data_IF_625882027301
#
_entry.id   IF_625882027301
#
_cell.length_a   1.000
_cell.length_b   1.000
_cell.length_c   1.000
_cell.angle_alpha   90.00
_cell.angle_beta   90.00
_cell.angle_gamma   90.00
#
_symmetry.space_group_name_H-M   'P 1'
#
loop_
_entity.id
_entity.type
_entity.pdbx_description
1 polymer ?
#
# COMPACT_ATOMS: atom_id res chain seq x y z
N UNK A 1 -18.31 25.47 -10.55
CA UNK A 1 -17.88 23.70 -10.84
C UNK A 1 -16.17 23.88 -9.99
N UNK A 2 -16.17 23.72 -8.74
CA UNK A 2 -15.04 23.10 -8.03
C UNK A 2 -14.46 22.13 -8.98
N UNK A 3 -13.39 22.39 -9.87
CA UNK A 3 -12.50 21.17 -10.28
C UNK A 3 -11.72 20.30 -9.09
N UNK A 4 -12.05 19.24 -8.55
CA UNK A 4 -11.45 18.87 -7.92
C UNK A 4 -10.34 17.81 -8.41
N UNK A 5 -9.20 18.33 -8.09
CA UNK A 5 -7.70 17.95 -8.07
C UNK A 5 -7.59 16.31 -7.46
N UNK A 6 -7.89 15.31 -8.23
CA UNK A 6 -7.70 14.03 -7.65
C UNK A 6 -6.45 13.26 -8.19
N UNK A 7 -6.01 12.61 -7.77
CA UNK A 7 -4.85 11.37 -7.84
C UNK A 7 -5.64 10.60 -8.50
N UNK A 8 -4.60 9.62 -9.44
CA UNK A 8 -5.40 8.56 -10.12
C UNK A 8 -4.05 7.10 -9.74
N UNK A 9 -4.98 6.05 -8.76
CA UNK A 9 -4.17 5.53 -8.63
C UNK A 9 -4.73 3.88 -9.31
N UNK A 10 -3.55 2.99 -9.61
CA UNK A 10 -3.90 1.71 -10.52
C UNK A 10 -3.73 0.70 -8.79
N UNK A 11 -5.03 0.14 -8.58
CA UNK A 11 -5.15 -1.13 -7.51
C UNK A 11 -5.21 -2.19 -8.46
N UNK A 12 -4.75 -3.29 -7.79
CA UNK A 12 -4.24 -4.56 -8.65
C UNK A 12 -6.39 -5.09 -8.51
N UNK A 13 -6.76 -5.65 -9.37
CA UNK A 13 -8.26 -6.39 -9.58
C UNK A 13 -8.70 -6.99 -8.22
N UNK A 14 -7.88 -7.65 -7.81
CA UNK A 14 -7.83 -8.56 -6.83
C UNK A 14 -7.68 -8.12 -5.72
N UNK A 15 -7.09 -7.23 -4.91
CA UNK A 15 -7.16 -6.51 -3.79
C UNK A 15 -8.25 -6.61 -3.09
N UNK A 16 -7.85 -6.80 -1.83
CA UNK A 16 -9.40 -7.08 -0.93
C UNK A 16 -9.99 -5.46 -0.45
N UNK A 17 -11.23 -4.88 -0.80
CA UNK A 17 -12.17 -3.51 -0.45
C UNK A 17 -10.98 -3.10 0.76
N UNK A 18 -11.69 -1.57 0.23
CA UNK A 18 -10.50 -0.62 1.86
C UNK A 18 -11.44 -1.10 3.15
N UNK A 19 -10.99 -1.42 4.13
CA UNK A 19 -11.16 -1.68 5.49
C UNK A 19 -12.53 -0.45 5.42
N UNK A 20 -13.34 -0.17 6.83
CA UNK A 20 -13.59 0.94 7.50
C UNK A 20 -12.68 1.46 7.99
N UNK A 21 -13.06 2.94 8.21
CA UNK A 21 -11.88 3.42 9.44
C UNK A 21 -12.29 2.88 10.27
N UNK A 22 -10.72 2.83 11.35
CA UNK A 22 -10.53 1.73 12.61
C UNK A 22 -10.73 0.19 12.76
N UNK A 23 -11.15 -0.21 11.50
CA UNK A 23 -11.29 -1.32 11.27
C UNK A 23 -9.02 -2.06 10.58
N UNK A 24 -9.10 -3.20 10.95
CA UNK A 24 -7.09 -3.50 10.98
C UNK A 24 -7.16 -3.93 9.29
N UNK A 25 -5.83 -3.09 9.04
CA UNK A 25 -5.52 -3.35 7.56
C UNK A 25 -5.34 -3.90 7.14
N UNK A 26 -6.37 -5.03 6.12
CA UNK A 26 -6.39 -6.08 5.16
C UNK A 26 -5.22 -5.90 4.42
N UNK A 27 -4.58 -4.88 3.70
CA UNK A 27 -3.63 -4.61 2.97
C UNK A 27 -4.49 -4.85 1.62
N UNK A 28 -5.32 -3.64 1.23
CA UNK A 28 -5.73 -3.28 0.23
C UNK A 28 -5.18 -2.30 -0.99
N UNK A 29 -4.33 -1.85 0.23
CA UNK A 29 -3.04 -1.04 -1.01
C UNK A 29 -3.66 0.60 -1.07
N UNK A 30 -4.52 1.11 -0.53
CA UNK A 30 -5.07 2.38 -1.51
C UNK A 30 -4.62 3.66 -0.72
N UNK A 31 -4.04 3.41 0.95
CA UNK A 31 -3.18 4.98 1.24
C UNK A 31 -1.86 4.30 0.97
N UNK A 32 -1.11 3.15 0.53
CA UNK A 32 0.07 2.77 0.16
C UNK A 32 0.73 3.30 -1.20
N UNK A 33 -0.69 3.03 -2.19
CA UNK A 33 -0.41 3.36 -3.62
C UNK A 33 -0.38 5.33 -3.49
N UNK A 34 -1.51 5.79 -3.06
CA UNK A 34 -1.55 7.03 -2.99
C UNK A 34 -0.65 7.83 -2.44
N UNK A 35 0.27 7.27 -1.02
CA UNK A 35 1.31 8.25 -0.60
C UNK A 35 2.19 7.02 0.18
N UNK A 36 3.06 7.64 0.56
CA UNK A 36 4.13 6.86 1.24
C UNK A 36 4.12 7.52 2.88
N UNK A 37 3.36 6.44 3.86
CA UNK A 37 3.55 6.66 5.00
C UNK A 37 4.77 7.16 5.48
N UNK A 38 5.13 7.29 7.22
CA UNK A 38 6.30 7.86 7.44
C UNK A 38 7.59 7.10 7.22
N UNK A 39 7.62 5.89 7.49
CA UNK A 39 8.58 4.88 7.49
C UNK A 39 8.40 4.62 5.77
N UNK A 40 7.43 4.61 4.90
CA UNK A 40 7.76 4.69 3.38
C UNK A 40 8.36 5.81 3.00
N UNK A 41 8.77 7.08 3.57
CA UNK A 41 9.27 8.33 3.03
C UNK A 41 10.71 7.97 3.31
N UNK A 42 11.03 7.33 4.49
CA UNK A 42 12.58 6.77 4.80
C UNK A 42 12.86 5.74 3.82
N UNK A 43 12.33 5.30 3.84
CA UNK A 43 12.75 3.84 2.55
C UNK A 43 12.20 4.27 1.51
N UNK A 44 11.69 4.61 0.89
CA UNK A 44 11.66 5.36 -0.33
C UNK A 44 11.99 6.53 -1.13
N UNK A 45 12.53 7.69 -0.36
CA UNK A 45 12.92 9.02 -0.13
C UNK A 45 12.03 10.01 -0.94
N UNK A 46 10.89 9.35 -0.65
CA UNK A 46 9.79 10.06 -1.50
C UNK A 46 8.60 10.51 -0.43
N UNK A 47 8.23 11.42 -0.77
CA UNK A 47 6.81 12.32 -0.52
C UNK A 47 5.54 11.96 -0.82
N UNK A 48 5.40 11.52 -2.50
CA UNK A 48 4.30 11.77 -2.84
C UNK A 48 4.35 10.52 -3.59
N UNK A 49 3.58 9.53 -3.90
CA UNK A 49 2.73 8.40 -4.78
C UNK A 49 3.62 7.08 -3.94
N UNK A 50 3.03 6.31 -5.08
CA UNK A 50 3.37 4.49 -4.05
C UNK A 50 4.59 4.75 -3.49
N UNK A 51 4.62 3.88 -2.43
CA UNK A 51 5.47 3.59 -1.81
C UNK A 51 6.72 2.33 -2.69
N UNK A 52 8.20 2.78 -2.46
CA UNK A 52 8.81 1.91 -3.38
C UNK A 52 8.70 0.45 -2.61
N UNK A 53 8.66 0.19 -1.27
CA UNK A 53 8.79 -0.85 -0.09
C UNK A 53 7.60 -2.13 -0.65
N UNK A 54 6.31 -1.45 -1.29
CA UNK A 54 4.87 -1.45 -1.26
C UNK A 54 5.01 -3.09 -2.36
N UNK A 55 4.74 -3.95 -1.86
CA UNK A 55 4.47 -5.19 -2.79
C UNK A 55 3.44 -5.91 -2.83
N UNK A 56 3.04 -6.64 -4.26
CA UNK A 56 1.49 -7.29 -4.68
C UNK A 56 1.88 -8.84 -4.03
N UNK A 57 1.07 -9.43 -3.19
CA UNK A 57 1.16 -11.40 -3.09
C UNK A 57 -0.25 -11.97 -3.71
N UNK A 58 0.50 -12.31 -5.11
CA UNK A 58 0.03 -13.47 -5.67
C UNK A 58 -0.70 -14.25 -4.84
N UNK A 59 -0.31 -14.85 -3.77
CA UNK A 59 -0.75 -16.25 -3.02
C UNK A 59 -1.94 -15.61 -2.03
N UNK A 60 -1.86 -13.75 -1.61
CA UNK A 60 -2.63 -14.10 -0.82
C UNK A 60 -3.62 -12.74 -0.95
N UNK A 61 -3.63 -12.59 -2.62
CA UNK A 61 -3.99 -11.66 -3.26
C UNK A 61 -4.58 -10.25 -2.64
N UNK A 62 -3.31 -9.73 -1.82
CA UNK A 62 -3.36 -8.47 -0.86
C UNK A 62 -1.56 -7.92 -0.82
N UNK A 63 -1.60 -6.60 -0.91
CA UNK A 63 -0.81 -5.57 -0.68
C UNK A 63 -0.21 -5.91 0.86
N UNK A 64 1.05 -5.98 0.97
CA UNK A 64 1.94 -6.45 1.89
C UNK A 64 3.21 -4.99 1.81
N UNK A 65 3.39 -4.37 2.81
CA UNK A 65 4.64 -4.01 2.70
C UNK A 65 6.11 -4.60 3.48
N UNK A 66 7.18 -4.33 2.26
CA UNK A 66 7.74 -4.90 2.63
C UNK A 66 9.43 -4.82 3.37
N UNK A 67 8.87 -3.60 4.26
CA UNK A 67 9.61 -3.76 5.42
C UNK A 67 9.24 -4.50 6.38
N UNK A 68 8.05 -4.99 6.87
CA UNK A 68 7.25 -6.10 7.19
C UNK A 68 7.27 -7.38 6.86
N UNK A 69 8.00 -7.64 5.09
CA UNK A 69 8.13 -9.01 5.23
C UNK A 69 9.60 -9.24 4.88
N UNK A 70 10.41 -8.36 4.19
CA UNK A 70 11.73 -8.21 4.06
C UNK A 70 12.57 -7.45 4.52
N UNK A 71 12.78 -6.69 5.88
CA UNK A 71 13.49 -5.56 6.13
C UNK A 71 14.67 -5.79 6.13
N UNK A 72 15.44 -6.59 5.68
CA UNK A 72 17.18 -6.76 5.22
C UNK A 72 17.23 -5.93 3.92
N UNK A 73 16.31 -6.09 3.30
CA UNK A 73 16.16 -5.31 1.45
C UNK A 73 16.52 -3.48 1.70
N UNK A 74 15.76 -3.19 2.65
CA UNK A 74 15.48 -2.22 2.55
C UNK A 74 16.32 -1.03 4.00
N UNK A 75 16.53 -1.77 5.28
CA UNK A 75 17.88 -1.34 6.16
C UNK A 75 19.45 -0.77 5.60
N UNK A 76 19.69 -1.56 4.96
CA UNK A 76 20.94 -1.42 4.48
C UNK A 76 21.67 -2.33 5.08
N UNK A 77 21.49 -2.87 5.90
CA UNK A 77 22.37 -3.98 6.60
C UNK A 77 22.62 -5.33 6.46
N UNK A 78 23.28 -5.47 5.72
CA UNK A 78 23.68 -6.76 5.08
C UNK A 78 24.42 -7.70 6.02
N UNK A 79 24.39 -7.06 7.28
CA UNK A 79 25.42 -8.34 8.43
C UNK A 79 24.49 -9.27 9.29
N UNK A 80 23.14 -8.74 9.11
CA UNK A 80 22.65 -9.30 10.11
C UNK A 80 21.72 -10.50 9.63
N UNK A 81 21.66 -11.49 10.53
CA UNK A 81 21.71 -12.83 10.17
C UNK A 81 19.62 -12.87 9.74
N UNK A 82 19.01 -12.92 8.50
CA UNK A 82 17.84 -12.91 8.28
C UNK A 82 16.62 -13.08 9.59
N UNK A 83 16.75 -14.27 10.16
CA UNK A 83 16.38 -14.67 11.48
C UNK A 83 16.80 -14.16 13.13
N UNK A 84 17.37 -13.11 12.47
CA UNK A 84 18.31 -12.59 13.80
C UNK A 84 16.74 -12.04 14.77
N UNK A 85 17.21 -11.56 16.30
CA UNK A 85 16.02 -10.69 16.91
C UNK A 85 16.30 -9.40 16.69
N UNK A 86 16.98 -8.49 15.76
CA UNK A 86 17.65 -7.51 15.23
C UNK A 86 16.10 -7.46 14.23
N UNK A 87 15.96 -8.29 13.05
CA UNK A 87 14.94 -8.22 12.18
C UNK A 87 13.36 -8.09 12.90
N UNK A 88 13.23 -9.37 14.05
CA UNK A 88 11.93 -9.27 14.69
C UNK A 88 11.66 -8.09 15.44
N UNK A 89 12.58 -7.17 16.06
CA UNK A 89 12.37 -5.74 16.43
C UNK A 89 12.01 -4.74 15.55
N UNK A 90 12.54 -4.52 14.67
CA UNK A 90 12.58 -3.81 13.46
C UNK A 90 11.14 -3.97 12.90
N UNK A 91 10.95 -5.26 12.46
CA UNK A 91 9.74 -5.15 11.85
C UNK A 91 8.37 -5.03 13.01
N UNK A 92 8.26 -5.35 14.26
CA UNK A 92 7.75 -5.03 15.53
C UNK A 92 7.19 -3.73 15.43
N UNK A 93 8.92 -2.88 15.42
CA UNK A 93 8.74 -1.45 15.25
C UNK A 93 8.34 -1.18 14.10
N UNK A 94 7.72 -1.26 12.99
CA UNK A 94 7.66 -0.81 11.66
C UNK A 94 5.98 -0.91 11.96
N UNK A 95 5.75 -2.08 12.26
CA UNK A 95 4.12 -2.48 12.28
C UNK A 95 3.58 -1.75 13.40
N UNK A 96 3.92 -1.00 13.98
CA UNK A 96 3.39 -0.18 15.03
C UNK A 96 3.39 1.26 14.54
N UNK A 97 4.45 1.72 13.80
CA UNK A 97 4.55 2.99 13.26
C UNK A 97 3.78 3.14 12.34
N UNK A 98 3.00 2.08 11.88
CA UNK A 98 2.44 2.13 10.57
C UNK A 98 0.52 1.41 10.61
N UNK A 99 0.71 1.02 11.82
CA UNK A 99 -0.70 0.99 12.85
C UNK A 99 -1.13 -0.64 11.56
N UNK A 100 -0.09 -1.38 11.05
CA UNK A 100 -0.62 -2.59 10.04
C UNK A 100 -1.18 -3.31 10.47
N UNK A 101 -2.06 -3.49 10.09
CA UNK A 101 -3.32 -5.03 11.11
C UNK A 101 -3.46 -4.49 12.39
N UNK A 102 -3.46 -3.00 12.93
CA UNK A 102 -4.35 -2.76 13.78
C UNK A 102 -5.56 -1.77 13.58
N UNK A 103 -5.72 -0.77 12.75
CA UNK A 103 -6.82 -0.22 12.35
C UNK A 103 -6.21 0.81 11.03
N UNK A 104 -7.46 1.42 10.50
CA UNK A 104 -7.37 2.26 9.38
C UNK A 104 -7.60 3.30 9.49
N UNK A 105 -6.39 4.39 8.71
CA UNK A 105 -6.92 5.91 9.98
C UNK A 105 -7.10 6.98 7.91
N UNK A 106 -6.89 6.19 7.14
CA UNK A 106 -6.94 6.81 6.07
C UNK A 106 -8.62 6.77 5.38
N UNK A 107 -8.61 8.26 5.46
CA UNK A 107 -9.67 9.12 4.80
C UNK A 107 -10.09 9.36 3.34
N UNK A 108 -9.06 8.03 2.54
CA UNK A 108 -9.16 8.45 1.22
C UNK A 108 -10.36 7.47 0.52
N UNK A 109 -11.18 7.88 -0.04
CA UNK A 109 -12.38 6.65 -0.28
C UNK A 109 -11.67 6.55 -1.86
N UNK A 110 -11.83 5.50 -2.46
CA UNK A 110 -11.24 5.42 -3.93
C UNK A 110 -12.56 5.14 -4.92
N UNK A 111 -12.85 6.05 -5.59
CA UNK A 111 -13.62 6.01 -6.87
C UNK A 111 -13.54 5.27 -8.05
N UNK A 112 -14.30 4.39 -8.44
CA UNK A 112 -13.96 3.75 -9.98
C UNK A 112 -14.39 4.45 -10.75
N UNK A 113 -13.55 5.15 -11.73
CA UNK A 113 -13.94 5.92 -12.79
C UNK A 113 -14.79 5.65 -13.49
N UNK A 114 -16.51 5.90 -14.16
CA UNK A 114 -17.07 5.35 -14.99
C UNK A 114 -16.72 4.63 -16.29
N UNK A 115 -17.39 3.24 -16.60
CA UNK A 115 -16.73 2.55 -17.57
C UNK A 115 -17.02 3.22 -18.52
N UNK A 116 -16.12 3.28 -19.90
CA UNK A 116 -16.40 4.22 -21.51
C UNK A 116 -17.96 3.70 -21.66
N UNK A 117 -18.72 3.98 -22.64
CA UNK A 117 -19.71 3.49 -23.34
C UNK A 117 -19.47 2.00 -24.00
N UNK A 118 -20.15 0.96 -24.27
CA UNK A 118 -19.61 0.23 -24.66
C UNK A 118 -19.80 0.34 -26.58
N UNK A 119 -18.62 0.46 -27.17
CA UNK A 119 -18.79 0.82 -28.74
C UNK A 119 -20.00 0.37 -29.37
N UNK A 120 -20.74 1.58 -30.04
CA UNK A 120 -21.78 1.53 -31.00
C UNK A 120 -21.77 0.14 -32.01
N UNK A 121 -22.22 -0.54 -32.18
CA UNK A 121 -22.13 -1.48 -33.08
C UNK A 121 -21.97 -0.87 -34.68
N UNK A 122 -20.74 -0.89 -35.41
CA UNK A 122 -20.77 -0.76 -36.31
C UNK A 122 -21.16 -1.19 -37.16
N UNK A 123 -22.03 -0.53 -37.57
CA UNK A 123 -23.29 -1.00 -39.24
C UNK A 123 -22.52 -1.47 -40.47
N UNK A 124 -22.43 -2.61 -40.73
CA UNK A 124 -21.60 -2.69 -42.08
C UNK A 124 -22.64 -2.96 -42.71
#
# INVERSE_FOLDING_TARGET
MSSRTGSVIWIHPEAPPKPAVGAPCNGCGVCCLAEPCPLGMLVSLKREGACRALQWSEHDGQYRCGMLVHPTRYVGLPTFKPDGLVNRLIRRYARRMIAAGIGCDADIEPTTPPSPPAPSPEKR
#
